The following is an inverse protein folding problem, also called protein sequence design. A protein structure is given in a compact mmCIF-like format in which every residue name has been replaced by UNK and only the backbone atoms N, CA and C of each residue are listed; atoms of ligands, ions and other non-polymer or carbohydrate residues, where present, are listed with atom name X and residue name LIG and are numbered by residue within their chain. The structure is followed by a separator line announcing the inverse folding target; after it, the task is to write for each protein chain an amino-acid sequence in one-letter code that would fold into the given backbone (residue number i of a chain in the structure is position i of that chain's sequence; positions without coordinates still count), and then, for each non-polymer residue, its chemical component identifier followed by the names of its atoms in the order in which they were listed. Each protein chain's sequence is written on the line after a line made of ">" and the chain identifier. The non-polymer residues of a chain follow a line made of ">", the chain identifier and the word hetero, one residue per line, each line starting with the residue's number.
data_IF_736025666382
#
_entry.id   IF_736025666382
#
_cell.length_a   1.000
_cell.length_b   1.000
_cell.length_c   1.000
_cell.angle_alpha   90.00
_cell.angle_beta   90.00
_cell.angle_gamma   90.00
#
_symmetry.space_group_name_H-M   'P 1'
#
loop_
_entity.id
_entity.type
_entity.pdbx_description
1 polymer ?
#
# COMPACT_ATOMS: atom_id res chain seq x y z
N UNK A 1 2.69 -14.72 -11.21
CA UNK A 1 3.07 -14.40 -10.01
C UNK A 1 2.85 -16.01 -8.97
N UNK A 2 4.02 -15.81 -8.37
CA UNK A 2 3.65 -17.16 -7.44
C UNK A 2 2.71 -17.09 -6.50
N UNK A 3 2.71 -18.61 -5.75
CA UNK A 3 1.50 -18.90 -4.94
C UNK A 3 1.77 -17.71 -3.68
N UNK A 4 0.47 -16.85 -3.27
CA UNK A 4 0.37 -16.25 -2.35
C UNK A 4 -0.62 -16.60 -0.94
N UNK A 5 -0.63 -15.91 0.02
CA UNK A 5 -0.86 -16.38 0.80
C UNK A 5 -1.80 -15.19 1.73
N UNK A 6 -2.84 -15.84 2.31
CA UNK A 6 -4.08 -14.89 3.46
C UNK A 6 -4.21 -15.11 4.87
N UNK A 7 -3.69 -14.61 5.73
CA UNK A 7 -4.04 -14.69 7.00
C UNK A 7 -5.62 -13.94 7.27
N UNK A 8 -6.18 -14.67 7.90
CA UNK A 8 -7.56 -14.67 8.40
C UNK A 8 -8.09 -15.41 9.54
N UNK A 9 -9.05 -14.90 10.08
CA UNK A 9 -9.60 -15.74 11.04
C UNK A 9 -10.48 -16.82 10.56
N UNK A 10 -10.46 -18.14 11.04
CA UNK A 10 -10.87 -19.45 10.69
C UNK A 10 -12.25 -19.30 9.99
N UNK A 11 -13.44 -18.78 10.88
CA UNK A 11 -14.82 -18.25 10.38
C UNK A 11 -14.57 -17.62 8.76
N UNK A 12 -13.43 -16.63 7.95
CA UNK A 12 -13.43 -15.77 7.40
C UNK A 12 -13.21 -17.02 6.23
N UNK A 13 -11.75 -17.48 6.40
CA UNK A 13 -11.13 -18.49 5.46
C UNK A 13 -12.13 -19.79 5.02
N UNK A 14 -13.52 -20.22 5.89
CA UNK A 14 -14.70 -20.92 5.45
C UNK A 14 -15.17 -20.03 4.51
N UNK A 15 -15.44 -18.77 4.74
CA UNK A 15 -16.37 -18.05 3.64
C UNK A 15 -15.61 -18.28 2.64
N UNK A 16 -14.51 -17.65 2.71
CA UNK A 16 -13.59 -17.45 1.63
C UNK A 16 -13.79 -19.20 0.57
N UNK A 17 -13.47 -20.17 0.57
CA UNK A 17 -13.07 -21.17 0.56
C UNK A 17 -14.35 -22.08 -0.08
N UNK A 18 -15.25 -21.99 0.53
CA UNK A 18 -16.72 -22.53 0.60
C UNK A 18 -17.69 -21.87 0.11
N UNK A 19 -17.88 -20.33 -0.11
CA UNK A 19 -18.92 -19.58 -0.75
C UNK A 19 -18.13 -18.53 -1.53
N UNK A 20 -16.73 -18.38 -1.58
CA UNK A 20 -16.18 -17.34 -2.21
C UNK A 20 -16.56 -16.17 -1.86
N UNK A 21 -16.71 -16.06 -0.52
CA UNK A 21 -17.38 -14.66 -0.35
C UNK A 21 -15.79 -14.15 0.43
N UNK A 22 -15.34 -12.76 0.72
CA UNK A 22 -14.07 -11.79 1.06
C UNK A 22 -14.46 -10.48 0.88
N UNK A 23 -13.77 -9.67 2.08
CA UNK A 23 -13.80 -8.44 2.12
C UNK A 23 -12.53 -8.07 1.37
N UNK A 24 -12.93 -6.84 0.90
CA UNK A 24 -11.89 -6.04 0.04
C UNK A 24 -12.06 -4.67 1.09
N UNK A 25 -11.13 -4.50 1.88
CA UNK A 25 -10.44 -3.04 2.46
C UNK A 25 -10.39 -2.23 1.84
N UNK A 26 -10.03 -0.35 2.66
CA UNK A 26 -9.36 0.54 2.07
C UNK A 26 -8.21 0.61 2.59
N UNK A 27 -7.27 1.31 1.72
CA UNK A 27 -6.41 1.56 2.14
C UNK A 27 -5.72 2.52 3.59
N UNK A 28 -6.83 3.57 3.66
CA UNK A 28 -6.78 4.28 4.54
C UNK A 28 -7.86 3.75 5.82
N UNK A 29 -8.61 2.56 5.83
CA UNK A 29 -8.63 2.09 6.90
C UNK A 29 -7.57 1.59 7.68
N UNK A 30 -6.69 0.71 7.10
CA UNK A 30 -5.67 0.50 7.94
C UNK A 30 -4.56 1.73 8.65
N UNK A 31 -4.94 2.81 8.78
CA UNK A 31 -4.24 4.38 9.71
C UNK A 31 -4.52 3.71 10.72
N UNK A 32 -6.29 3.15 10.71
CA UNK A 32 -6.83 3.29 12.69
C UNK A 32 -5.87 2.05 13.41
N UNK A 33 -4.83 2.12 13.62
CA UNK A 33 -3.94 1.42 14.35
C UNK A 33 -4.70 0.97 15.69
N UNK A 34 -5.76 1.70 16.11
CA UNK A 34 -6.51 1.35 17.25
C UNK A 34 -7.69 0.26 16.90
N UNK A 35 -8.23 0.08 16.08
CA UNK A 35 -8.59 -0.74 15.15
C UNK A 35 -8.05 -1.93 14.98
N UNK A 36 -6.84 -1.98 14.36
CA UNK A 36 -6.21 -3.02 13.29
C UNK A 36 -5.08 -3.60 14.60
N UNK A 37 -4.60 -2.83 15.32
CA UNK A 37 -3.41 -3.18 16.41
C UNK A 37 -2.00 -3.04 15.48
N UNK A 38 -0.75 -2.72 16.18
CA UNK A 38 -0.29 -1.83 15.85
C UNK A 38 1.02 -3.24 14.63
N UNK A 39 0.89 -4.51 14.74
CA UNK A 39 0.60 -5.60 13.61
C UNK A 39 0.29 -5.57 11.69
N UNK A 40 -1.20 -4.82 11.55
CA UNK A 40 -1.23 -4.48 10.66
C UNK A 40 -1.83 -3.09 10.66
N UNK A 41 -2.41 -2.31 11.32
CA UNK A 41 -2.70 -0.76 11.23
C UNK A 41 -1.01 0.40 11.39
N UNK A 42 -1.35 1.15 10.51
CA UNK A 42 -0.16 1.90 10.33
C UNK A 42 -0.32 3.62 9.92
N UNK A 43 -0.89 4.21 10.94
CA UNK A 43 -0.82 5.34 10.86
C UNK A 43 -0.08 6.62 9.73
N UNK A 44 0.94 6.25 8.77
CA UNK A 44 1.27 6.42 7.88
C UNK A 44 0.81 6.15 6.35
N UNK A 45 -0.22 5.08 6.83
CA UNK A 45 -0.12 4.38 4.95
C UNK A 45 -0.73 4.98 3.83
N UNK A 46 0.08 5.18 2.82
CA UNK A 46 -0.04 5.94 1.40
C UNK A 46 0.43 7.32 1.98
N UNK A 47 1.50 7.62 2.56
CA UNK A 47 2.28 8.74 2.29
C UNK A 47 3.70 8.32 2.50
N UNK A 48 4.47 9.41 1.62
CA UNK A 48 6.21 9.70 1.89
C UNK A 48 6.17 11.28 1.65
N UNK A 49 7.38 11.31 2.11
CA UNK A 49 8.30 12.69 1.83
C UNK A 49 9.49 12.30 1.42
N UNK A 50 10.25 13.86 0.21
CA UNK A 50 11.20 14.19 0.09
C UNK A 50 11.54 15.05 0.63
N UNK A 51 12.93 15.18 0.73
CA UNK A 51 13.80 16.80 1.75
C UNK A 51 14.83 16.94 0.80
N UNK A 52 15.17 18.02 0.87
CA UNK A 52 16.77 18.45 0.64
C UNK A 52 17.19 19.73 1.60
N UNK A 53 17.73 19.30 2.24
CA UNK A 53 18.06 20.46 3.05
C UNK A 53 19.35 21.79 2.78
N UNK A 54 19.56 22.85 2.69
CA UNK A 54 20.13 23.77 2.97
C UNK A 54 20.56 24.76 3.52
N UNK A 55 21.70 24.48 3.84
CA UNK A 55 22.55 25.39 4.72
C UNK A 55 23.04 26.84 4.17
N UNK A 56 23.56 26.80 3.43
CA UNK A 56 23.53 28.29 2.23
C UNK A 56 23.58 28.51 1.02
N UNK A 57 22.93 28.70 0.40
CA UNK A 57 23.00 29.39 -1.14
C UNK A 57 22.21 30.97 -1.66
N UNK A 58 22.90 30.76 -2.73
CA UNK A 58 21.99 31.94 -3.69
C UNK A 58 21.80 31.76 -5.16
N UNK A 59 20.48 31.47 -5.38
CA UNK A 59 19.54 31.52 -6.20
C UNK A 59 19.15 32.12 -7.25
N UNK A 60 19.41 31.42 -8.68
CA UNK A 60 18.99 32.55 -9.22
C UNK A 60 17.96 31.45 -10.71
N UNK A 61 17.39 31.79 -11.81
CA UNK A 61 17.21 31.28 -12.93
C UNK A 61 17.80 30.07 -13.18
N UNK A 62 19.18 30.34 -13.21
CA UNK A 62 20.23 29.81 -13.90
C UNK A 62 20.82 28.21 -13.24
N UNK A 63 20.74 28.62 -12.00
CA UNK A 63 21.13 27.43 -10.90
C UNK A 63 20.56 26.76 -9.77
N UNK A 64 18.75 27.36 -9.81
CA UNK A 64 17.88 26.81 -9.07
C UNK A 64 18.02 25.54 -8.88
N UNK A 65 18.40 24.82 -8.24
CA UNK A 65 17.64 23.19 -8.25
C UNK A 65 16.45 22.30 -8.44
N UNK A 66 16.38 21.78 -9.46
CA UNK A 66 14.82 21.55 -9.75
C UNK A 66 14.05 20.59 -9.06
N UNK A 67 14.47 20.05 -7.90
CA UNK A 67 13.17 19.65 -6.62
C UNK A 67 12.69 21.22 -5.92
N UNK A 68 13.72 22.41 -6.14
CA UNK A 68 13.13 23.75 -5.40
C UNK A 68 11.77 24.34 -6.21
N UNK A 69 11.88 23.96 -7.36
CA UNK A 69 11.10 24.73 -8.60
C UNK A 69 9.46 23.74 -8.40
N UNK A 70 9.15 23.07 -7.28
CA UNK A 70 8.18 22.72 -7.49
C UNK A 70 7.29 23.57 -6.11
N UNK A 71 8.38 24.06 -5.41
CA UNK A 71 8.08 24.74 -3.99
C UNK A 71 7.71 26.29 -4.47
N UNK A 72 8.42 27.11 -5.17
CA UNK A 72 8.06 28.39 -5.98
C UNK A 72 9.60 28.65 -7.34
N UNK A 73 8.46 29.62 -7.83
CA UNK A 73 9.89 29.85 -9.20
C UNK A 73 10.53 31.18 -8.99
N UNK A 74 11.50 31.10 -9.99
CA UNK A 74 12.45 32.18 -9.77
C UNK A 74 12.04 33.07 -11.04
N UNK A 75 11.61 34.86 -11.00
CA UNK A 75 11.78 35.44 -12.12
C UNK A 75 12.62 35.76 -12.66
N UNK A 76 12.92 36.02 -14.01
CA UNK A 76 13.93 35.83 -14.71
C UNK A 76 14.59 37.74 -14.40
N UNK A 77 16.05 37.80 -14.26
CA UNK A 77 16.74 38.49 -13.11
C UNK A 77 16.78 38.40 -11.55
N UNK A 78 15.36 37.87 -11.39
CA UNK A 78 15.62 37.45 -9.45
C UNK A 78 16.88 36.51 -8.99
N UNK A 79 16.93 37.16 -8.05
CA UNK A 79 18.17 36.13 -7.05
C UNK A 79 17.59 36.17 -5.87
N UNK A 80 17.55 34.75 -4.84
CA UNK A 80 17.04 34.47 -3.39
C UNK A 80 18.45 33.88 -2.75
N UNK A 81 18.75 34.42 -1.56
CA UNK A 81 19.33 33.82 -0.15
C UNK A 81 18.55 32.75 0.33
N UNK A 82 19.49 32.01 0.58
CA UNK A 82 18.53 30.78 1.68
C UNK A 82 19.56 30.26 2.22
N UNK A 83 19.28 30.26 3.56
CA UNK A 83 20.32 29.47 4.40
C UNK A 83 19.60 28.80 5.93
N UNK A 84 19.96 27.74 6.37
CA UNK A 84 19.43 26.79 7.76
C UNK A 84 18.16 26.19 6.99
N UNK A 85 17.74 25.77 5.97
CA UNK A 85 16.49 25.26 6.06
C UNK A 85 15.98 24.12 5.49
N UNK A 86 15.32 23.43 5.48
CA UNK A 86 15.10 22.13 4.72
C UNK A 86 13.56 22.39 3.76
N UNK A 87 13.80 22.08 2.81
CA UNK A 87 12.67 21.92 1.64
C UNK A 87 12.13 20.56 2.05
N UNK A 88 10.80 20.34 2.27
CA UNK A 88 10.05 18.87 2.25
C UNK A 88 8.71 19.11 1.48
N UNK A 89 8.80 18.16 0.55
CA UNK A 89 7.94 17.73 -0.27
C UNK A 89 6.72 16.32 0.06
N UNK A 90 5.60 16.81 0.62
CA UNK A 90 5.05 15.54 0.99
C UNK A 90 4.06 15.26 0.24
N UNK A 91 4.01 13.69 -0.15
CA UNK A 91 3.11 13.14 -1.32
C UNK A 91 2.10 12.03 -0.32
N UNK A 92 0.68 12.04 -0.59
CA UNK A 92 -0.08 11.22 -0.64
C UNK A 92 -0.70 10.64 -1.60
N UNK A 93 -0.86 8.92 -1.39
CA UNK A 93 -1.58 8.52 -2.38
C UNK A 93 -3.09 8.88 -2.50
N UNK A 94 -3.93 8.78 -3.02
CA UNK A 94 -5.21 8.81 -2.98
C UNK A 94 -6.12 7.06 -2.42
N UNK A 95 -7.27 7.11 -1.65
CA UNK A 95 -7.79 5.68 -0.93
C UNK A 95 -8.01 4.92 -2.28
N UNK A 96 -7.35 3.85 -1.68
CA UNK A 96 -7.88 2.57 -2.85
C UNK A 96 -8.55 1.29 -1.80
N UNK A 97 -9.49 0.51 -2.79
CA UNK A 97 -9.46 -0.64 -2.57
C UNK A 97 -8.20 -1.77 -2.73
N UNK A 98 -7.99 -2.28 -1.57
CA UNK A 98 -6.52 -2.58 -1.16
C UNK A 98 -7.19 -4.15 -0.85
N UNK A 99 -6.51 -5.98 -1.60
CA UNK A 99 -6.55 -6.85 -1.07
C UNK A 99 -5.44 -6.99 -0.87
N UNK A 100 -4.49 -7.42 0.84
CA UNK A 100 -3.37 -7.77 1.12
C UNK A 100 -3.26 -9.19 1.12
N UNK A 101 -1.94 -9.60 0.47
CA UNK A 101 -1.27 -10.94 0.76
C UNK A 101 -0.43 -10.98 1.16
N UNK A 102 0.40 -12.04 1.66
CA UNK A 102 2.02 -12.06 1.90
C UNK A 102 2.15 -13.26 0.77
N UNK A 103 3.88 -12.71 0.09
CA UNK A 103 4.31 -13.49 -0.85
C UNK A 103 4.63 -15.16 -0.75
N UNK A 104 5.04 -15.07 0.97
CA UNK A 104 5.52 -16.13 1.62
C UNK A 104 4.54 -16.89 3.28
N UNK A 105 4.65 -18.19 3.19
CA UNK A 105 3.75 -18.10 4.71
C UNK A 105 5.17 -18.30 5.48
N UNK A 106 4.49 -17.40 6.64
CA UNK A 106 4.92 -17.53 7.93
C UNK A 106 3.95 -17.89 9.21
N UNK A 107 3.91 -19.07 10.23
CA UNK A 107 3.19 -19.28 10.95
C UNK A 107 3.47 -18.21 12.24
N UNK A 108 4.74 -17.81 12.39
CA UNK A 108 4.57 -16.56 13.38
C UNK A 108 4.50 -15.78 13.15
N UNK A 109 4.48 -15.12 11.96
CA UNK A 109 3.71 -13.55 11.59
C UNK A 109 2.49 -13.40 11.46
N UNK A 110 1.27 -15.12 10.93
CA UNK A 110 -0.01 -14.93 11.46
C UNK A 110 -0.37 -15.23 12.62
N UNK A 111 0.45 -15.67 13.64
CA UNK A 111 0.50 -15.37 15.26
C UNK A 111 -0.10 -14.24 15.49
N UNK A 112 1.28 -13.17 14.74
CA UNK A 112 1.25 -11.58 15.43
C UNK A 112 0.37 -11.12 14.92
N UNK A 113 -0.48 -11.49 13.84
CA UNK A 113 -1.32 -10.48 13.57
C UNK A 113 -2.97 -10.99 14.14
N UNK A 114 -2.75 -11.97 15.07
CA UNK A 114 -3.54 -12.28 15.64
C UNK A 114 -4.47 -13.43 14.72
N UNK A 115 -4.62 -14.03 14.05
CA UNK A 115 -5.46 -15.17 12.90
C UNK A 115 -4.67 -16.06 13.36
N UNK A 116 -5.78 -17.34 13.04
CA UNK A 116 -5.41 -18.76 13.14
C UNK A 116 -5.61 -19.46 11.88
N UNK A 117 -5.81 -18.70 11.07
CA UNK A 117 -6.36 -19.48 9.75
C UNK A 117 -4.67 -19.07 8.53
N UNK A 118 -4.83 -19.70 7.33
CA UNK A 118 -4.16 -19.37 6.94
C UNK A 118 -4.80 -19.82 5.00
N UNK A 119 -5.04 -19.00 4.20
CA UNK A 119 -5.46 -19.86 2.71
C UNK A 119 -4.50 -19.21 2.20
N UNK A 120 -3.99 -20.39 1.31
CA UNK A 120 -3.24 -20.30 -0.11
C UNK A 120 -3.89 -20.29 -1.44
N UNK A 121 -3.51 -19.12 -2.09
CA UNK A 121 -4.17 -18.34 -3.11
C UNK A 121 -3.37 -18.80 -4.32
N UNK A 122 -3.51 -20.16 -4.80
CA UNK A 122 -3.08 -21.20 -6.03
C UNK A 122 -2.85 -20.78 -7.41
N UNK A 123 -3.66 -19.88 -7.67
CA UNK A 123 -3.28 -19.06 -9.35
C UNK A 123 -4.02 -17.60 -8.61
N UNK A 124 -2.94 -16.86 -8.17
CA UNK A 124 -3.33 -15.77 -7.76
C UNK A 124 -4.20 -14.34 -9.29
N UNK A 125 -3.86 -14.33 -10.61
CA UNK A 125 -4.04 -13.82 -11.35
C UNK A 125 -5.18 -14.04 -11.79
N UNK A 126 -5.89 -15.72 -11.63
CA UNK A 126 -6.66 -15.84 -12.07
C UNK A 126 -8.06 -15.68 -11.11
N UNK A 127 -7.58 -15.60 -9.46
CA UNK A 127 -8.11 -15.24 -8.24
C UNK A 127 -7.94 -13.85 -8.37
N UNK A 128 -7.53 -12.75 -8.75
CA UNK A 128 -7.74 -11.49 -8.62
C UNK A 128 -8.63 -10.80 -10.22
N UNK A 129 -8.70 -11.40 -10.71
CA UNK A 129 -9.70 -11.17 -12.18
C UNK A 129 -10.79 -11.95 -12.03
N UNK A 130 -11.47 -12.58 -11.16
CA UNK A 130 -12.59 -12.58 -10.53
C UNK A 130 -13.03 -11.15 -9.21
N UNK A 131 -12.19 -11.12 -8.50
CA UNK A 131 -12.28 -9.65 -7.57
C UNK A 131 -12.36 -8.86 -8.54
N UNK A 132 -11.51 -8.18 -9.42
CA UNK A 132 -12.00 -7.24 -10.34
C UNK A 132 -13.14 -7.28 -11.00
N UNK A 133 -13.61 -8.95 -11.39
CA UNK A 133 -14.97 -9.00 -12.25
C UNK A 133 -16.29 -8.47 -11.18
N UNK A 134 -16.16 -8.70 -9.64
CA UNK A 134 -16.97 -8.77 -8.93
C UNK A 134 -16.92 -7.13 -8.45
N UNK A 135 -15.62 -6.04 -9.01
CA UNK A 135 -15.39 -4.44 -8.56
C UNK A 135 -15.82 -3.87 -10.02
N UNK A 136 -15.98 -4.19 -10.95
CA UNK A 136 -16.11 -4.01 -12.55
C UNK A 136 -16.70 -2.23 -12.70
N UNK A 137 -17.73 -1.73 -11.47
CA UNK A 137 -18.21 -0.52 -11.44
C UNK A 137 -17.68 0.45 -10.34
N UNK A 138 -16.93 -0.46 -9.35
CA UNK A 138 -16.47 0.39 -8.05
C UNK A 138 -15.07 0.53 -8.26
N UNK A 139 -14.24 -0.05 -9.07
CA UNK A 139 -12.89 0.10 -8.90
C UNK A 139 -12.42 -0.18 -10.23
N UNK A 140 -11.31 0.15 -10.86
CA UNK A 140 -10.43 0.13 -11.68
C UNK A 140 -8.83 -1.24 -10.85
N UNK A 141 -8.73 -1.60 -11.23
CA UNK A 141 -7.45 -3.13 -11.13
C UNK A 141 -6.08 -2.24 -11.92
N UNK A 142 -5.07 -1.91 -10.73
CA UNK A 142 -3.88 -1.15 -10.68
C UNK A 142 -2.71 -1.94 -10.97
N UNK A 143 -3.14 -3.69 -10.70
CA UNK A 143 -2.19 -4.75 -10.43
C UNK A 143 -2.46 -4.63 -9.48
N UNK A 144 -0.83 -5.76 -8.94
CA UNK A 144 -0.41 -6.71 -7.61
C UNK A 144 0.59 -6.63 -7.71
N UNK A 145 1.46 -5.86 -6.25
CA UNK A 145 2.44 -5.58 -6.12
C UNK A 145 3.29 -5.83 -4.91
N UNK A 146 4.36 -6.17 -4.72
CA UNK A 146 5.36 -6.45 -3.62
C UNK A 146 5.26 -4.94 -2.51
N UNK A 147 4.81 -4.83 -1.66
CA UNK A 147 5.30 -3.43 -1.47
C UNK A 147 7.27 -3.22 -0.74
N UNK A 148 7.15 -2.18 -0.90
CA UNK A 148 9.25 -1.23 -0.85
C UNK A 148 9.38 -1.10 0.35
N UNK A 149 9.79 -2.24 1.47
CA UNK A 149 10.39 -1.60 2.73
C UNK A 149 11.33 -1.01 2.49
N UNK A 150 10.98 0.60 3.30
CA UNK A 150 12.02 1.68 3.16
C UNK A 150 11.56 3.13 3.76
N UNK A 151 12.21 3.94 4.32
CA UNK A 151 11.87 5.16 5.34
C UNK A 151 10.43 5.84 4.10
N UNK A 152 9.97 6.47 4.90
CA UNK A 152 8.82 6.90 3.99
C UNK A 152 9.10 8.83 3.93
N UNK A 153 10.11 9.09 4.64
CA UNK A 153 11.06 10.07 4.76
C UNK A 153 12.27 9.77 4.57
N UNK A 154 12.63 10.60 3.17
CA UNK A 154 13.91 10.19 2.67
C UNK A 154 14.39 11.40 2.03
N UNK A 155 15.71 11.77 1.27
CA UNK A 155 16.20 12.75 0.76
C UNK A 155 15.60 12.81 -0.37
N UNK A 156 15.16 13.74 -1.66
CA UNK A 156 15.14 13.69 -3.12
C UNK A 156 15.84 12.92 -3.68
N UNK A 157 16.96 13.45 -3.73
CA UNK A 157 17.64 12.55 -4.70
C UNK A 157 18.13 10.71 -4.48
N UNK A 158 17.41 10.24 -3.55
CA UNK A 158 17.29 8.48 -3.11
C UNK A 158 15.45 8.16 -3.24
N UNK A 159 14.89 9.61 -3.98
CA UNK A 159 13.67 8.97 -4.33
C UNK A 159 13.31 8.16 -6.08
N UNK A 160 13.04 6.93 -5.69
CA UNK A 160 13.11 5.91 -6.77
C UNK A 160 11.62 5.94 -7.27
N UNK A 161 10.47 6.78 -7.15
CA UNK A 161 9.58 6.94 -7.92
C UNK A 161 8.56 6.13 -7.30
N UNK A 162 8.61 5.31 -6.13
CA UNK A 162 7.83 4.17 -5.54
C UNK A 162 6.79 5.03 -4.85
N UNK A 163 5.42 4.59 -5.50
CA UNK A 163 4.37 5.00 -5.09
C UNK A 163 3.82 4.96 -3.66
N UNK A 164 3.45 5.65 -2.54
CA UNK A 164 3.00 5.88 -1.26
C UNK A 164 2.49 4.91 -0.73
N UNK A 165 1.18 4.59 -1.85
CA UNK A 165 0.42 2.69 -1.44
C UNK A 165 1.44 2.01 -1.70
N UNK A 166 2.25 1.66 -1.86
CA UNK A 166 3.33 0.70 -2.18
C UNK A 166 4.53 0.62 -0.77
N UNK A 167 4.10 1.82 0.07
CA UNK A 167 6.02 2.06 0.83
C UNK A 167 5.28 1.51 2.11
N UNK A 168 6.14 0.83 2.81
CA UNK A 168 5.89 0.40 4.39
C UNK A 168 7.00 0.25 4.84
N UNK A 169 7.13 1.08 5.74
CA UNK A 169 8.62 0.91 6.66
C UNK A 169 9.48 0.00 7.29
N UNK A 170 10.39 0.01 7.54
CA UNK A 170 11.43 -1.63 7.66
C UNK A 170 11.10 -1.99 7.98
N UNK A 171 10.26 -2.08 9.46
CA UNK A 171 9.95 -2.97 10.57
C UNK A 171 8.84 -3.83 10.19
N UNK A 172 7.96 -3.09 8.86
CA UNK A 172 6.90 -4.30 8.62
C UNK A 172 7.51 -5.13 7.49
N UNK A 173 8.69 -5.48 7.34
CA UNK A 173 9.44 -6.32 6.07
C UNK A 173 8.86 -7.76 6.37
N UNK A 174 8.53 -8.42 7.60
CA UNK A 174 8.35 -9.47 7.89
C UNK A 174 7.28 -9.88 7.38
N UNK A 175 6.28 -9.18 6.71
CA UNK A 175 4.80 -8.86 7.11
C UNK A 175 4.98 -9.85 5.07
N UNK A 176 5.89 -9.23 4.59
CA UNK A 176 6.20 -9.46 3.04
C UNK A 176 5.09 -9.55 2.24
N UNK A 177 4.60 -8.20 2.42
CA UNK A 177 2.90 -8.21 1.76
C UNK A 177 3.19 -7.70 0.29
N UNK A 178 2.18 -8.13 -0.21
CA UNK A 178 1.87 -8.00 -1.61
C UNK A 178 0.18 -7.30 -1.81
N UNK A 179 0.06 -6.05 -2.18
CA UNK A 179 -1.17 -5.73 -2.65
C UNK A 179 -2.00 -5.52 -3.59
N UNK A 180 -2.36 -6.14 -3.68
CA UNK A 180 -3.65 -6.21 -5.25
C UNK A 180 -4.37 -4.82 -5.13
N UNK A 181 -4.45 -4.11 -6.02
CA UNK A 181 -5.06 -2.38 -5.50
C UNK A 181 -5.87 -1.91 -6.82
N UNK A 182 -7.01 -1.52 -6.67
CA UNK A 182 -8.27 -0.81 -6.90
C UNK A 182 -8.63 0.10 -6.93
N UNK A 183 -8.32 1.66 -8.42
CA UNK A 183 -8.74 3.13 -8.32
C UNK A 183 -10.22 3.33 -8.41
N UNK A 184 -10.37 3.34 -6.93
CA UNK A 184 -12.17 3.82 -7.01
C UNK A 184 -12.60 4.76 -7.96
N UNK A 185 -14.26 4.62 -8.84
CA UNK A 185 -14.47 4.89 -9.52
C UNK A 185 -15.48 6.39 -9.10
N UNK A 186 -15.28 6.26 -7.40
CA UNK A 186 -15.80 7.37 -6.66
C UNK A 186 -15.03 7.84 -5.76
N UNK A 187 -15.11 8.65 -5.17
CA UNK A 187 -14.23 8.93 -3.61
C UNK A 187 -15.24 8.40 -2.37
N UNK A 188 -14.63 8.73 -1.51
CA UNK A 188 -15.31 8.25 0.07
C UNK A 188 -15.56 7.13 0.35
N UNK A 189 -14.62 6.15 -0.55
CA UNK A 189 -14.91 4.16 -0.63
C UNK A 189 -14.78 3.81 0.97
N UNK A 190 -15.52 2.65 1.12
CA UNK A 190 -15.87 1.81 2.45
C UNK A 190 -15.65 0.68 1.92
N UNK A 191 -15.05 -0.42 3.07
CA UNK A 191 -14.93 -1.51 2.78
C UNK A 191 -16.37 -2.40 2.49
N UNK A 192 -15.93 -3.40 1.34
CA UNK A 192 -16.45 -3.82 0.70
C UNK A 192 -16.71 -5.52 0.89
N UNK A 193 -17.87 -6.38 0.99
CA UNK A 193 -17.68 -7.81 1.04
C UNK A 193 -18.58 -8.24 -0.58
N UNK A 194 -17.48 -8.77 -1.04
CA UNK A 194 -18.02 -9.18 -2.34
C UNK A 194 -17.92 -11.10 -2.86
N UNK A 195 -18.85 -11.34 -3.43
CA UNK A 195 -19.09 -13.03 -3.39
C UNK A 195 -18.77 -13.41 -5.18
N UNK A 196 -17.50 -14.32 -5.07
CA UNK A 196 -17.39 -15.07 -6.34
C UNK A 196 -16.91 -16.41 -6.42
N UNK A 197 -18.57 -17.29 -6.49
CA UNK A 197 -18.26 -18.60 -6.78
C UNK A 197 -16.52 -18.93 -7.22
N UNK A 198 -16.47 -18.92 -8.17
CA UNK A 198 -14.96 -18.82 -9.16
C UNK A 198 -13.56 -18.50 -8.04
N UNK A 199 -14.33 -17.68 -7.55
CA UNK A 199 -12.77 -17.79 -6.27
C UNK A 199 -12.77 -18.77 -5.52
N UNK A 200 -13.20 -19.69 -5.44
CA UNK A 200 -12.98 -21.13 -4.66
C UNK A 200 -12.06 -21.97 -4.95
N UNK A 201 -11.65 -21.84 -6.66
CA UNK A 201 -11.17 -22.50 -7.31
C UNK A 201 -9.75 -22.59 -7.57
N UNK A 202 -9.45 -21.51 -6.58
CA UNK A 202 -7.79 -20.88 -6.56
C UNK A 202 -7.50 -20.94 -4.81
N UNK A 203 -8.46 -21.24 -4.25
CA UNK A 203 -8.13 -21.10 -2.73
C UNK A 203 -8.58 -22.54 -1.60
N UNK A 204 -7.13 -22.54 -1.02
CA UNK A 204 -6.94 -23.96 -0.04
C UNK A 204 -6.76 -23.56 1.18
N UNK A 205 -7.46 -24.12 2.27
CA UNK A 205 -6.79 -24.01 3.65
C UNK A 205 -5.87 -24.85 3.84
N UNK A 206 -4.33 -23.67 4.32
CA UNK A 206 -3.17 -24.51 4.55
C UNK A 206 -2.70 -24.66 6.03
N UNK A 207 -3.39 -24.06 6.79
CA UNK A 207 -3.24 -24.04 8.06
C UNK A 207 -4.16 -23.16 8.99
N UNK A 208 -4.97 -24.00 9.93
CA UNK A 208 -5.62 -23.42 11.23
C UNK A 208 -5.30 -24.06 12.38
N UNK A 209 -4.96 -23.06 13.05
CA UNK A 209 -4.89 -23.38 14.46
C UNK A 209 -6.21 -24.08 15.51
#
# INVERSE_FOLDING_TARGET
>A
MGVLYKYMKKEHAKLLVEQGSLRIGTLYEFRDEEKHGQEIGDNKEGTKSTYMGVDQACWSTANQPEFTKSFFKLAEGATVNISGITLEKPQTSPDFYIYCTTYEFDESAMRDFGYDSCVAIEQPENFFKCISKSLKHKGLYQGSHKCKYQPRRMPHDFDSGVHPALIKENEYSYQKEVRSIWSPTKDNIQPIIIKSKKIKKYCRIISSL
#
